data_IF_770317724187
#
_entry.id   IF_770317724187
#
_cell.length_a   1.000
_cell.length_b   1.000
_cell.length_c   1.000
_cell.angle_alpha   90.00
_cell.angle_beta   90.00
_cell.angle_gamma   90.00
#
_symmetry.space_group_name_H-M   'P 1'
#
loop_
_entity.id
_entity.type
_entity.pdbx_description
1 polymer ?
#
# COMPACT_ATOMS: atom_id res chain seq x y z
N UNK A 1 37.13 -20.54 21.33
CA UNK A 1 37.10 -19.08 21.28
C UNK A 1 36.20 -18.75 20.06
N UNK A 2 34.92 -19.19 20.03
CA UNK A 2 33.59 -18.88 19.27
C UNK A 2 33.80 -17.53 18.99
N UNK A 3 33.96 -16.87 17.61
CA UNK A 3 33.73 -16.10 16.92
C UNK A 3 32.30 -15.33 17.18
N UNK A 4 31.94 -14.27 18.27
CA UNK A 4 30.83 -13.64 17.97
C UNK A 4 30.22 -13.10 16.93
N UNK A 5 29.53 -14.04 15.54
CA UNK A 5 29.00 -13.92 14.37
C UNK A 5 28.52 -12.22 14.78
N UNK A 6 29.10 -11.33 14.50
CA UNK A 6 28.54 -9.56 14.30
C UNK A 6 26.48 -9.72 13.67
N UNK A 7 25.72 -8.56 14.42
CA UNK A 7 24.51 -8.56 13.42
C UNK A 7 24.82 -8.03 12.01
N UNK A 8 25.69 -7.70 11.85
CA UNK A 8 25.87 -7.17 10.55
C UNK A 8 26.18 -8.51 9.71
N UNK A 9 27.17 -9.10 10.28
CA UNK A 9 27.23 -11.07 9.49
C UNK A 9 26.15 -11.23 9.07
N UNK A 10 25.02 -11.60 9.86
CA UNK A 10 23.80 -12.07 9.77
C UNK A 10 22.81 -11.43 9.17
N UNK A 11 23.15 -9.92 8.63
CA UNK A 11 22.63 -9.31 8.09
C UNK A 11 22.77 -9.13 6.47
N UNK A 12 24.40 -9.62 6.27
CA UNK A 12 24.82 -9.49 4.78
C UNK A 12 23.98 -10.19 3.81
N UNK A 13 23.54 -11.36 3.60
CA UNK A 13 22.71 -12.17 2.98
C UNK A 13 21.60 -11.06 2.53
N UNK A 14 20.96 -10.37 3.44
CA UNK A 14 19.68 -9.54 3.18
C UNK A 14 19.52 -8.72 2.35
N UNK A 15 20.92 -7.64 2.54
CA UNK A 15 21.39 -6.49 2.18
C UNK A 15 21.76 -6.69 0.53
N UNK A 16 22.25 -7.86 0.62
CA UNK A 16 22.94 -8.51 -0.72
C UNK A 16 21.45 -8.49 -1.66
N UNK A 17 20.27 -9.60 -1.02
CA UNK A 17 19.25 -9.70 -1.26
C UNK A 17 18.41 -7.98 -2.21
N UNK A 18 18.70 -7.25 -1.00
CA UNK A 18 17.80 -5.86 -0.74
C UNK A 18 18.42 -4.98 -2.22
N UNK A 19 19.86 -4.75 -1.92
CA UNK A 19 20.54 -4.26 -3.54
C UNK A 19 20.23 -4.90 -4.54
N UNK A 20 20.50 -6.31 -4.75
CA UNK A 20 20.50 -7.24 -6.02
C UNK A 20 18.80 -7.02 -6.55
N UNK A 21 17.79 -7.27 -5.97
CA UNK A 21 16.40 -7.37 -6.12
C UNK A 21 16.04 -5.69 -6.31
N UNK A 22 16.31 -4.41 -5.30
CA UNK A 22 15.53 -3.12 -5.37
C UNK A 22 16.16 -2.47 -5.98
N UNK A 23 17.41 -2.33 -5.71
CA UNK A 23 18.48 -1.11 -5.61
C UNK A 23 18.95 -1.34 -7.35
N UNK A 24 19.46 -2.62 -7.42
CA UNK A 24 19.67 -2.70 -9.03
C UNK A 24 18.60 -2.86 -10.41
N UNK A 25 17.40 -3.22 -9.93
CA UNK A 25 16.86 -3.90 -10.73
C UNK A 25 15.09 -3.27 -10.76
N UNK A 26 14.96 -1.88 -10.10
CA UNK A 26 13.76 -1.14 -9.79
C UNK A 26 14.37 0.35 -10.42
N UNK A 27 13.30 0.65 -11.29
CA UNK A 27 13.60 2.07 -11.39
C UNK A 27 13.67 3.12 -10.18
N UNK A 28 13.86 4.47 -10.45
CA UNK A 28 14.15 5.08 -9.49
C UNK A 28 12.80 5.47 -9.51
N UNK A 29 11.85 6.01 -9.79
CA UNK A 29 10.46 6.58 -10.70
C UNK A 29 9.53 5.26 -9.31
N UNK A 30 9.70 4.34 -9.00
CA UNK A 30 8.84 3.54 -8.09
C UNK A 30 9.26 3.38 -7.27
N UNK A 31 10.58 4.18 -6.72
CA UNK A 31 11.18 4.11 -5.43
C UNK A 31 10.25 4.74 -4.24
N UNK A 32 9.04 5.90 -4.69
CA UNK A 32 8.28 6.37 -3.67
C UNK A 32 7.37 6.88 -4.75
N UNK A 33 5.86 7.05 -3.89
CA UNK A 33 4.65 7.17 -4.39
C UNK A 33 4.11 8.64 -5.02
N UNK A 34 5.16 9.24 -4.81
CA UNK A 34 4.76 10.86 -5.51
C UNK A 34 3.87 10.88 -6.37
N UNK A 35 3.10 11.54 -7.12
CA UNK A 35 2.02 11.33 -7.87
C UNK A 35 1.16 10.61 -7.60
N UNK A 36 0.91 9.04 -7.36
CA UNK A 36 0.18 8.79 -7.35
C UNK A 36 -0.79 8.40 -6.12
N UNK A 37 -2.22 8.22 -6.99
CA UNK A 37 -3.20 8.40 -6.32
C UNK A 37 -3.49 7.21 -5.06
N UNK A 38 -2.98 5.60 -5.23
CA UNK A 38 -2.93 4.88 -4.41
C UNK A 38 -1.03 4.98 -4.05
N UNK A 39 -1.54 4.84 -2.17
CA UNK A 39 0.28 4.82 -2.20
C UNK A 39 0.48 4.35 -1.23
N UNK A 40 -0.51 2.55 -1.00
CA UNK A 40 0.14 1.62 -0.27
C UNK A 40 -0.87 0.64 -1.07
N UNK A 41 -0.31 -0.50 -0.57
CA UNK A 41 -0.68 -2.01 -1.13
C UNK A 41 -2.49 -2.52 -0.56
N UNK A 42 -2.84 -1.47 0.16
CA UNK A 42 -3.99 -1.90 1.64
C UNK A 42 -5.06 -3.10 0.43
N UNK A 43 -5.11 -2.76 -1.23
CA UNK A 43 -6.58 -2.72 -1.79
C UNK A 43 -5.72 -4.00 -2.03
N UNK A 44 -5.02 -4.63 -2.37
CA UNK A 44 -4.27 -5.78 -2.73
C UNK A 44 -4.18 -6.36 -1.55
N UNK A 45 -3.75 -6.31 -0.70
CA UNK A 45 -3.96 -6.93 0.72
C UNK A 45 -5.02 -7.58 1.38
N UNK A 46 -5.94 -6.47 1.26
CA UNK A 46 -7.22 -6.61 1.38
C UNK A 46 -8.42 -7.62 0.35
N UNK A 47 -7.77 -7.78 -0.98
CA UNK A 47 -8.27 -8.93 -1.67
C UNK A 47 -7.86 -9.92 -1.44
N UNK A 48 -6.37 -10.07 -1.41
CA UNK A 48 -5.37 -11.51 -0.65
C UNK A 48 -6.76 -12.09 0.65
N UNK A 49 -6.47 -11.05 1.40
CA UNK A 49 -7.38 -11.80 2.78
C UNK A 49 -8.54 -12.35 2.30
N UNK A 50 -9.03 -11.18 1.81
CA UNK A 50 -10.46 -11.99 1.72
C UNK A 50 -10.57 -13.39 0.34
N UNK A 51 -9.77 -13.57 -0.33
CA UNK A 51 -9.50 -14.57 -1.36
C UNK A 51 -8.92 -15.98 -0.18
N UNK A 52 -8.21 -15.81 0.96
CA UNK A 52 -7.94 -16.76 1.58
C UNK A 52 -8.98 -17.13 2.21
N UNK A 53 -9.78 -16.35 3.32
CA UNK A 53 -10.76 -15.99 3.79
C UNK A 53 -12.36 -17.33 2.86
N UNK A 54 -12.21 -16.83 1.99
CA UNK A 54 -13.09 -17.42 0.52
C UNK A 54 -12.78 -19.05 0.79
N UNK A 55 -11.61 -19.60 0.21
CA UNK A 55 -10.63 -20.69 -0.02
C UNK A 55 -10.68 -20.98 1.31
N UNK A 56 -10.73 -20.56 2.88
CA UNK A 56 -10.89 -21.01 3.75
C UNK A 56 -9.99 -22.68 3.99
N UNK A 57 -9.17 -22.54 2.84
CA UNK A 57 -8.17 -24.32 3.28
C UNK A 57 -6.81 -23.71 2.90
N UNK A 58 -5.73 -24.22 3.46
CA UNK A 58 -4.05 -23.80 2.69
C UNK A 58 -3.61 -24.19 1.79
N UNK A 59 -4.40 -25.63 1.23
CA UNK A 59 -4.33 -26.32 0.30
C UNK A 59 -5.63 -27.11 -0.76
N UNK A 60 -6.01 -26.18 -1.16
CA UNK A 60 -7.32 -26.24 -1.97
C UNK A 60 -7.19 -27.48 -2.65
N UNK A 61 -8.30 -28.54 -3.29
CA UNK A 61 -7.60 -29.10 -4.39
C UNK A 61 -7.96 -28.00 -5.88
N UNK A 62 -7.74 -28.56 -6.91
CA UNK A 62 -7.82 -28.04 -7.65
C UNK A 62 -9.57 -27.21 -8.80
N UNK A 63 -10.92 -28.30 -8.24
CA UNK A 63 -11.76 -28.30 -8.24
C UNK A 63 -12.28 -26.98 -6.93
N UNK A 64 -12.12 -27.23 -5.68
CA UNK A 64 -12.23 -26.08 -4.80
C UNK A 64 -11.52 -24.62 -5.42
N UNK A 65 -10.74 -24.83 -5.44
CA UNK A 65 -10.14 -23.09 -6.22
C UNK A 65 -10.68 -22.43 -7.30
N UNK A 66 -11.00 -23.55 -8.70
CA UNK A 66 -11.85 -22.82 -9.96
C UNK A 66 -12.91 -22.79 -9.12
N UNK A 67 -13.97 -23.57 -8.17
CA UNK A 67 -15.39 -22.86 -7.69
C UNK A 67 -14.99 -21.53 -6.82
N UNK A 68 -14.16 -21.21 -6.00
CA UNK A 68 -13.77 -19.84 -5.34
C UNK A 68 -13.61 -19.20 -6.31
N UNK A 69 -12.77 -19.01 -7.43
CA UNK A 69 -12.59 -18.27 -8.39
C UNK A 69 -13.70 -17.74 -9.22
N UNK A 70 -14.90 -18.75 -9.38
CA UNK A 70 -16.07 -18.54 -10.19
C UNK A 70 -17.26 -17.76 -9.43
N UNK A 71 -16.55 -17.99 -8.21
CA UNK A 71 -17.89 -16.96 -6.81
C UNK A 71 -16.99 -15.85 -7.03
N UNK A 72 -15.74 -15.62 -6.95
CA UNK A 72 -15.09 -14.29 -7.24
C UNK A 72 -15.33 -13.42 -8.22
N UNK A 73 -15.36 -13.80 -9.47
CA UNK A 73 -15.81 -13.32 -10.26
C UNK A 73 -17.56 -13.17 -10.64
N UNK A 74 -18.57 -14.23 -10.57
CA UNK A 74 -19.94 -13.67 -10.07
C UNK A 74 -20.24 -12.35 -9.43
N UNK A 75 -19.32 -12.27 -8.09
CA UNK A 75 -19.16 -11.17 -7.02
C UNK A 75 -19.23 -9.76 -7.74
N UNK A 76 -17.74 -9.89 -8.57
CA UNK A 76 -17.21 -8.51 -9.71
C UNK A 76 -18.23 -8.78 -10.71
N UNK A 77 -18.84 -9.39 -11.15
CA UNK A 77 -20.17 -8.87 -11.59
C UNK A 77 -21.17 -8.30 -11.54
N UNK A 78 -21.58 -9.11 -10.07
CA UNK A 78 -22.86 -8.04 -9.23
C UNK A 78 -22.66 -6.91 -9.29
N UNK A 79 -20.99 -6.63 -8.14
CA UNK A 79 -20.72 -5.36 -8.35
C UNK A 79 -20.60 -3.99 -9.28
N UNK A 80 -20.16 -4.69 -10.69
CA UNK A 80 -20.24 -3.84 -11.33
C UNK A 80 -21.72 -4.12 -12.26
N UNK A 81 -22.53 -4.28 -12.13
CA UNK A 81 -23.70 -4.15 -11.99
C UNK A 81 -24.34 -2.79 -11.21
N UNK A 82 -24.19 -3.27 -9.77
CA UNK A 82 -24.79 -2.48 -8.87
C UNK A 82 -24.56 -0.88 -9.28
N UNK A 83 -22.35 -0.89 -9.63
CA UNK A 83 -21.57 0.08 -10.14
C UNK A 83 -22.57 0.92 -10.92
N UNK A 84 -23.47 0.40 -12.30
CA UNK A 84 -23.69 0.81 -13.26
C UNK A 84 -25.10 1.12 -12.52
N UNK A 85 -26.24 0.52 -11.49
CA UNK A 85 -26.61 0.79 -10.98
C UNK A 85 -26.88 2.38 -10.61
N UNK A 86 -25.77 2.96 -10.16
CA UNK A 86 -25.88 4.17 -9.77
C UNK A 86 -25.26 4.08 -8.20
N UNK A 87 -24.83 2.44 -7.67
CA UNK A 87 -23.90 2.59 -6.37
C UNK A 87 -22.92 2.98 -6.50
N UNK A 88 -22.36 4.03 -5.41
CA UNK A 88 -21.35 4.73 -5.61
C UNK A 88 -20.07 4.01 -4.44
N UNK A 89 -19.00 4.01 -4.57
CA UNK A 89 -17.71 3.89 -3.25
C UNK A 89 -18.43 4.29 -2.29
N UNK A 90 -18.29 3.85 -1.18
CA UNK A 90 -18.31 4.01 0.32
C UNK A 90 -17.50 5.58 0.36
N UNK A 91 -17.84 6.72 0.99
CA UNK A 91 -17.12 8.14 1.27
C UNK A 91 -15.82 8.05 2.18
N UNK A 92 -15.19 8.24 2.14
CA UNK A 92 -14.29 8.80 2.54
C UNK A 92 -14.13 9.64 3.52
N UNK A 93 -13.93 9.23 5.00
CA UNK A 93 -14.09 9.66 6.38
C UNK A 93 -13.31 11.47 6.22
N UNK A 94 -14.05 12.27 7.09
CA UNK A 94 -13.85 13.85 6.70
C UNK A 94 -12.43 13.87 7.59
N UNK A 95 -11.94 12.83 8.11
CA UNK A 95 -10.34 13.10 8.64
C UNK A 95 -9.11 12.57 7.90
N UNK A 96 -10.09 11.49 6.75
CA UNK A 96 -9.18 11.51 6.09
C UNK A 96 -9.18 11.93 4.75
N UNK A 97 -9.76 12.80 4.10
CA UNK A 97 -10.16 13.48 3.25
C UNK A 97 -8.98 14.82 3.62
N UNK A 98 -9.26 15.20 5.11
CA UNK A 98 -8.43 16.79 5.52
C UNK A 98 -6.76 16.24 5.30
N UNK A 99 -6.34 15.34 5.31
CA UNK A 99 -5.18 14.29 5.42
C UNK A 99 -4.60 14.57 3.78
N UNK A 100 -5.96 13.77 2.91
CA UNK A 100 -5.87 14.05 1.52
C UNK A 100 -5.01 15.12 1.03
N UNK A 101 -6.02 16.18 1.32
CA UNK A 101 -5.82 17.88 1.17
C UNK A 101 -5.09 18.29 1.31
N UNK A 102 -4.57 17.85 2.79
CA UNK A 102 -3.02 18.40 3.58
C UNK A 102 -2.07 18.54 2.41
N UNK A 103 -2.12 16.88 1.87
CA UNK A 103 -0.90 16.28 1.42
C UNK A 103 -0.73 16.83 -0.42
N UNK A 104 -1.75 17.16 -0.90
CA UNK A 104 -2.14 17.50 -1.78
C UNK A 104 -2.02 19.17 -2.13
N UNK A 105 -2.07 19.54 -1.35
CA UNK A 105 -1.37 21.57 -0.73
C UNK A 105 -0.01 21.20 -0.87
N UNK A 106 0.06 20.47 0.01
CA UNK A 106 1.98 20.29 -0.37
C UNK A 106 2.95 20.02 -1.35
N UNK A 107 2.03 19.11 -2.32
CA UNK A 107 2.33 18.70 -3.77
C UNK A 107 2.50 19.52 -4.17
N UNK A 108 1.35 20.37 -4.65
CA UNK A 108 1.09 21.88 -5.51
C UNK A 108 1.99 22.90 -4.97
N UNK A 109 2.52 23.17 -4.03
CA UNK A 109 3.41 23.90 -3.56
C UNK A 109 4.65 23.80 -3.93
N UNK A 110 4.66 22.41 -3.80
CA UNK A 110 6.30 22.00 -4.15
C UNK A 110 6.83 22.18 -5.86
N UNK A 111 5.55 21.69 -6.43
CA UNK A 111 5.22 21.56 -8.18
C UNK A 111 5.63 23.00 -8.89
N UNK A 112 4.92 24.34 -7.65
CA UNK A 112 5.22 25.57 -7.73
C UNK A 112 6.22 25.98 -8.07
N UNK A 113 6.89 25.48 -6.74
CA UNK A 113 8.68 25.97 -6.71
C UNK A 113 8.39 26.94 -5.21
N UNK A 114 7.31 26.72 -4.48
CA UNK A 114 7.19 28.23 -3.12
C UNK A 114 7.91 27.12 -2.54
N UNK A 115 7.75 25.80 -2.25
CA UNK A 115 8.67 25.56 -1.04
C UNK A 115 10.05 24.00 -1.70
N UNK A 116 11.15 23.67 -1.27
CA UNK A 116 11.70 23.38 -1.43
C UNK A 116 11.62 21.66 -0.99
N UNK A 117 12.36 20.79 -1.52
CA UNK A 117 12.02 19.09 -1.33
C UNK A 117 12.35 18.71 0.54
N UNK A 118 13.14 19.49 1.04
CA UNK A 118 13.36 19.35 3.09
C UNK A 118 11.70 20.03 3.54
N UNK A 119 11.73 21.28 3.21
CA UNK A 119 10.38 21.54 3.65
C UNK A 119 8.78 20.43 2.90
N UNK A 120 9.09 19.86 2.01
CA UNK A 120 7.89 19.06 1.71
C UNK A 120 7.98 17.87 2.63
N UNK A 121 9.64 17.24 2.67
CA UNK A 121 9.18 16.31 3.49
C UNK A 121 8.94 16.45 4.94
N UNK A 122 9.45 17.48 5.37
CA UNK A 122 9.31 17.82 6.75
C UNK A 122 7.91 17.99 6.82
N UNK A 123 6.64 18.74 5.59
CA UNK A 123 5.03 18.65 5.85
C UNK A 123 5.09 17.48 5.88
N UNK A 124 4.73 16.33 5.19
CA UNK A 124 4.53 15.30 5.27
C UNK A 124 4.57 14.39 6.08
N UNK A 125 5.91 14.28 7.08
CA UNK A 125 6.27 14.20 8.77
C UNK A 125 5.17 14.53 9.38
N UNK A 126 4.96 15.54 9.35
CA UNK A 126 3.79 15.85 10.69
C UNK A 126 2.52 15.41 10.46
N UNK A 127 2.22 15.35 8.86
CA UNK A 127 1.32 14.53 8.65
C UNK A 127 1.07 13.30 9.08
N UNK A 128 1.93 12.38 8.82
CA UNK A 128 2.20 10.90 9.30
C UNK A 128 2.40 10.79 10.84
N UNK A 129 2.59 11.85 11.32
CA UNK A 129 3.00 11.60 12.87
C UNK A 129 1.30 12.01 14.00
N UNK A 130 1.26 13.01 12.95
CA UNK A 130 -0.07 12.90 13.79
C UNK A 130 -1.38 12.32 13.88
N UNK A 131 -1.16 11.29 12.20
CA UNK A 131 -1.85 10.39 12.46
C UNK A 131 -2.04 9.41 13.04
N UNK A 132 -0.43 9.14 13.30
CA UNK A 132 -0.05 7.76 14.28
C UNK A 132 -0.61 8.00 15.33
N UNK A 133 -0.59 9.03 16.09
CA UNK A 133 -1.27 9.34 17.22
C UNK A 133 -2.72 9.22 17.39
N UNK A 134 -3.18 9.32 16.72
CA UNK A 134 -4.72 9.43 16.30
C UNK A 134 -5.46 7.91 16.75
N UNK A 135 -4.37 7.01 15.80
CA UNK A 135 -4.60 5.41 15.81
C UNK A 135 -4.62 4.95 17.26
N UNK A 136 -3.93 5.26 17.61
CA UNK A 136 -3.53 4.65 19.74
C UNK A 136 -5.20 4.99 20.68
N UNK A 137 -5.98 5.80 20.07
CA UNK A 137 -7.00 5.96 21.01
C UNK A 137 -8.17 5.47 20.49
#
# INVERSE_FOLDING_TARGET
LESSSTTFDLLKPLFSYFENQWIKNVDIQRWNVYGLHMRTNNNAEGYHNRLNLRISKYHPNIWAFIRCIQGEENRFNHLLMQMKGGLTARPKTKKTLAIQHRIDTLYIRYDNGDINANELLNGLSYVVAKNIKSKRK
#
